data_IF_519842835374
#
_entry.id   IF_519842835374
#
_cell.length_a   1.000
_cell.length_b   1.000
_cell.length_c   1.000
_cell.angle_alpha   90.00
_cell.angle_beta   90.00
_cell.angle_gamma   90.00
#
_symmetry.space_group_name_H-M   'P 1'
#
loop_
_entity.id
_entity.type
_entity.pdbx_description
1 polymer ?
#
# COMPACT_ATOMS: atom_id res chain seq x y z
N UNK A 1 -1.42 -6.42 -3.91
CA UNK A 1 -1.14 -5.06 -3.38
C UNK A 1 -0.20 -5.13 -2.53
N UNK A 2 0.73 -3.95 -2.69
CA UNK A 2 1.78 -3.98 -1.36
C UNK A 2 1.69 -2.54 -0.99
N UNK A 3 1.90 -2.81 0.33
CA UNK A 3 1.51 -1.23 1.43
C UNK A 3 3.01 -0.90 1.93
N UNK A 4 3.19 0.60 1.99
CA UNK A 4 3.98 1.46 2.38
C UNK A 4 3.34 2.28 3.37
N UNK A 5 3.56 1.89 4.49
CA UNK A 5 3.07 2.92 5.85
C UNK A 5 3.85 4.32 5.71
N UNK A 6 2.45 5.37 5.93
CA UNK A 6 3.19 6.66 6.15
C UNK A 6 3.78 7.31 6.99
N UNK A 7 4.06 6.26 8.19
CA UNK A 7 4.41 7.07 9.21
C UNK A 7 4.85 5.41 9.97
N UNK A 8 5.67 5.33 11.33
CA UNK A 8 6.25 4.42 12.19
C UNK A 8 4.58 3.83 12.76
N UNK A 9 3.95 4.86 13.26
CA UNK A 9 2.40 4.72 14.01
C UNK A 9 1.26 4.08 12.88
N UNK A 10 1.63 3.90 11.54
CA UNK A 10 1.11 3.28 10.78
C UNK A 10 2.06 1.69 10.80
N UNK A 11 2.78 1.24 10.57
CA UNK A 11 3.54 0.87 10.35
C UNK A 11 3.34 -0.59 11.82
N UNK A 12 3.56 0.44 12.62
CA UNK A 12 3.23 -0.52 13.96
C UNK A 12 1.66 -1.46 14.42
N UNK A 13 0.89 -0.28 13.48
CA UNK A 13 -0.74 -0.89 13.37
C UNK A 13 -1.10 -1.74 12.47
N UNK A 14 -0.25 -1.81 11.43
CA UNK A 14 0.11 -3.24 10.21
C UNK A 14 0.36 -4.28 11.24
N UNK A 15 1.67 -4.41 11.61
CA UNK A 15 1.97 -5.25 12.74
C UNK A 15 1.34 -5.80 13.36
N UNK A 16 0.13 -5.69 13.83
CA UNK A 16 -0.77 -6.27 14.22
C UNK A 16 -1.76 -6.76 13.67
N UNK A 17 -1.99 -6.72 12.49
CA UNK A 17 -2.90 -7.32 11.83
C UNK A 17 -2.43 -8.82 11.35
N UNK A 18 -3.31 -9.35 11.58
CA UNK A 18 -2.92 -10.85 11.54
C UNK A 18 -4.34 -11.62 10.34
N UNK A 19 -4.36 -12.63 10.01
CA UNK A 19 -5.24 -13.53 9.09
C UNK A 19 -6.28 -13.78 10.01
N UNK A 20 -7.46 -13.07 9.15
CA UNK A 20 -8.69 -12.92 9.46
C UNK A 20 -9.13 -11.77 10.25
N UNK A 21 -8.00 -10.42 10.41
CA UNK A 21 -8.63 -9.34 10.66
C UNK A 21 -9.49 -8.45 9.46
N UNK A 22 -10.40 -7.52 9.95
CA UNK A 22 -11.52 -6.83 9.09
C UNK A 22 -10.70 -5.57 9.11
N UNK A 23 -9.83 -5.09 8.37
CA UNK A 23 -9.03 -3.56 8.03
C UNK A 23 -9.78 -2.57 7.14
N UNK A 24 -10.06 -1.47 7.81
CA UNK A 24 -10.15 0.23 6.71
C UNK A 24 -8.86 0.17 6.53
N UNK A 25 -8.12 0.45 5.71
CA UNK A 25 -7.03 1.46 5.19
C UNK A 25 -7.33 2.57 4.12
N UNK A 26 -6.87 3.80 4.57
CA UNK A 26 -6.82 4.63 3.38
C UNK A 26 -5.60 5.07 3.39
N UNK A 27 -5.32 6.40 1.84
CA UNK A 27 -4.42 6.46 1.30
C UNK A 27 -4.37 6.72 -0.14
N UNK A 28 -3.11 6.50 -0.67
CA UNK A 28 -3.22 6.81 -2.31
C UNK A 28 -2.50 5.62 -3.06
N UNK A 29 -3.03 5.60 -4.14
CA UNK A 29 -2.50 4.55 -4.78
C UNK A 29 -0.53 5.41 -5.48
N UNK A 30 0.40 4.93 -5.63
CA UNK A 30 1.35 5.74 -5.90
C UNK A 30 2.66 4.83 -6.57
N UNK A 31 3.06 5.73 -7.50
CA UNK A 31 4.39 5.23 -8.38
C UNK A 31 5.36 5.75 -6.99
N UNK A 32 6.20 5.07 -7.47
CA UNK A 32 7.72 5.51 -6.69
C UNK A 32 8.92 5.45 -7.76
N UNK A 33 9.95 6.19 -7.49
CA UNK A 33 10.62 6.82 -8.12
C UNK A 33 11.98 7.19 -7.32
N UNK A 34 13.58 6.85 -7.61
CA UNK A 34 14.58 6.62 -6.26
C UNK A 34 15.74 7.54 -7.68
N UNK A 35 16.54 7.49 -6.75
CA UNK A 35 17.63 8.12 -8.05
C UNK A 35 18.04 7.38 -8.89
N UNK A 36 18.78 7.93 -10.38
CA UNK A 36 19.02 7.19 -11.21
C UNK A 36 17.64 6.42 -11.90
N UNK A 37 17.71 5.34 -12.61
CA UNK A 37 16.76 4.78 -13.48
C UNK A 37 15.60 3.73 -12.59
N UNK A 38 15.27 3.68 -11.27
CA UNK A 38 14.64 2.91 -10.62
C UNK A 38 13.41 3.91 -10.37
N UNK A 39 12.30 2.53 -10.69
CA UNK A 39 10.89 3.17 -10.86
C UNK A 39 10.22 1.91 -10.31
N UNK A 40 9.16 1.81 -9.06
CA UNK A 40 8.55 0.94 -8.76
C UNK A 40 6.93 1.59 -10.08
N UNK A 41 6.55 1.09 -10.91
CA UNK A 41 5.47 1.60 -11.57
C UNK A 41 4.69 0.19 -10.86
N UNK A 42 3.27 0.48 -10.25
CA UNK A 42 2.06 -0.14 -9.86
C UNK A 42 0.80 0.61 -11.17
N UNK A 43 0.19 -0.25 -10.92
CA UNK A 43 -1.41 0.40 -11.01
C UNK A 43 -1.74 1.59 -9.93
N UNK A 44 -2.19 2.80 -11.05
CA UNK A 44 -2.88 3.92 -10.23
C UNK A 44 -4.72 3.46 -10.13
N UNK A 45 -5.39 2.51 -10.54
CA UNK A 45 -6.40 1.99 -10.54
C UNK A 45 -6.62 0.75 -10.62
N UNK A 46 -7.91 0.15 -9.71
CA UNK A 46 -8.44 -0.96 -8.71
C UNK A 46 -8.79 -1.74 -9.46
N UNK A 47 -9.14 -1.70 -11.09
CA UNK A 47 -9.60 -2.73 -12.02
C UNK A 47 -8.97 -3.23 -13.12
N UNK A 48 -7.23 -2.65 -12.37
CA UNK A 48 -6.09 -3.40 -13.36
C UNK A 48 -6.06 -5.10 -13.29
N UNK A 49 -6.20 -5.57 -14.42
CA UNK A 49 -5.60 -7.17 -14.80
C UNK A 49 -4.34 -7.25 -15.19
N UNK A 50 -3.41 -8.53 -14.94
CA UNK A 50 -2.39 -9.00 -15.70
C UNK A 50 -1.16 -8.28 -15.16
N UNK A 51 -0.06 -8.63 -15.51
CA UNK A 51 1.32 -8.19 -15.23
C UNK A 51 1.50 -6.42 -15.44
N UNK A 52 1.93 -6.03 -14.18
CA UNK A 52 1.94 -4.61 -13.57
C UNK A 52 0.71 -4.44 -12.90
N UNK A 53 -0.27 -5.02 -12.92
CA UNK A 53 -1.47 -5.00 -12.30
C UNK A 53 -1.62 -4.14 -10.49
N UNK A 54 -0.03 -4.78 -10.04
CA UNK A 54 0.29 -4.92 -8.88
C UNK A 54 -0.09 -3.61 -7.84
N UNK A 55 -0.96 -2.59 -7.28
CA UNK A 55 -0.94 -1.82 -6.75
C UNK A 55 -0.13 -1.34 -5.56
N UNK A 56 0.33 -0.02 -5.52
CA UNK A 56 1.28 0.27 -4.47
C UNK A 56 0.58 1.43 -3.84
N UNK A 57 0.35 1.14 -2.66
CA UNK A 57 -0.87 1.53 -1.59
C UNK A 57 -0.30 2.34 -0.30
N UNK A 58 -0.10 3.80 -0.47
CA UNK A 58 0.97 4.25 0.48
C UNK A 58 -0.37 4.61 1.76
N UNK A 59 -0.03 4.14 3.02
CA UNK A 59 -1.18 4.17 3.62
C UNK A 59 -1.47 5.48 4.64
N UNK A 60 -2.04 6.09 4.98
CA UNK A 60 -2.12 6.90 5.87
C UNK A 60 -2.72 6.66 7.37
N UNK A 61 -4.00 5.95 6.82
CA UNK A 61 -4.37 5.49 8.19
C UNK A 61 -5.13 4.21 8.09
N UNK A 62 -5.32 3.43 9.41
CA UNK A 62 -5.77 1.99 9.64
C UNK A 62 -6.66 2.09 11.13
N UNK A 63 -7.58 1.55 10.48
CA UNK A 63 -8.49 0.63 11.54
C UNK A 63 -8.49 -0.70 11.09
N UNK A 64 -8.72 -1.34 12.78
CA UNK A 64 -8.80 -2.90 12.94
C UNK A 64 -9.63 -3.46 13.59
N UNK A 65 -10.52 -4.12 13.14
CA UNK A 65 -12.04 -4.82 13.94
C UNK A 65 -11.85 -5.99 14.83
#
# INVERSE_FOLDING_TARGET
MHIIPASEKVESRLDDVYRGSIVTLSGYLVKVTAEGDWRWKSSLTRNDVGDGACELFWVEKILVD
#
